data_IF_388233524920
#
_entry.id   IF_388233524920
#
_cell.length_a   1.000
_cell.length_b   1.000
_cell.length_c   1.000
_cell.angle_alpha   90.00
_cell.angle_beta   90.00
_cell.angle_gamma   90.00
#
_symmetry.space_group_name_H-M   'P 1'
#
loop_
_entity.id
_entity.type
_entity.pdbx_description
1 polymer ?
#
# COMPACT_ATOMS: atom_id res chain seq x y z
N UNK A 1 32.67 47.37 8.63
CA UNK A 1 31.66 47.25 8.72
C UNK A 1 30.95 46.12 8.19
N UNK A 2 31.65 44.64 8.30
CA UNK A 2 31.27 43.62 7.76
C UNK A 2 30.65 42.34 8.49
N UNK A 3 29.98 42.79 9.50
CA UNK A 3 29.68 41.66 10.72
C UNK A 3 28.03 41.37 10.43
N UNK A 4 27.31 41.93 9.71
CA UNK A 4 25.96 41.72 9.91
C UNK A 4 25.14 40.31 9.23
N UNK A 5 26.01 40.25 8.53
CA UNK A 5 25.40 39.12 7.01
C UNK A 5 25.37 37.46 7.06
N UNK A 6 25.88 37.18 8.38
CA UNK A 6 26.35 35.56 8.27
C UNK A 6 25.58 34.77 9.62
N UNK A 7 24.71 35.96 10.22
CA UNK A 7 23.80 35.12 11.35
C UNK A 7 22.70 34.52 11.15
N UNK A 8 22.27 35.01 9.62
CA UNK A 8 21.06 34.45 9.32
C UNK A 8 20.43 33.10 8.88
N UNK A 9 21.62 32.11 8.76
CA UNK A 9 22.00 31.37 7.47
C UNK A 9 21.22 29.65 9.24
N UNK A 10 21.55 29.83 9.88
CA UNK A 10 21.69 28.78 11.18
C UNK A 10 19.81 28.36 11.60
N UNK A 11 18.98 28.77 11.15
CA UNK A 11 17.54 28.74 11.55
C UNK A 11 16.95 27.94 10.94
N UNK A 12 17.13 27.22 9.63
CA UNK A 12 16.23 27.01 8.79
C UNK A 12 16.12 24.98 8.67
N UNK A 13 16.92 24.13 10.13
CA UNK A 13 16.90 22.99 9.68
C UNK A 13 16.56 22.56 10.57
N UNK A 14 15.40 22.68 11.11
CA UNK A 14 14.62 21.62 12.68
C UNK A 14 13.09 21.30 11.92
N UNK A 15 12.68 21.63 11.25
CA UNK A 15 11.36 21.29 10.18
C UNK A 15 10.58 20.14 9.61
N UNK A 16 11.92 19.14 9.19
CA UNK A 16 11.42 17.71 8.31
C UNK A 16 11.57 16.94 8.75
N UNK A 17 10.85 16.47 9.66
CA UNK A 17 11.24 15.20 10.70
C UNK A 17 9.99 14.98 11.55
N UNK A 18 8.82 15.09 11.34
CA UNK A 18 7.64 14.47 11.91
C UNK A 18 6.42 14.26 11.33
N UNK A 19 6.25 13.65 10.00
CA UNK A 19 5.58 12.88 9.42
C UNK A 19 6.33 11.44 8.75
N UNK A 20 7.02 10.58 9.39
CA UNK A 20 7.46 9.44 8.69
C UNK A 20 6.63 8.17 9.58
N UNK A 21 5.54 7.94 10.35
CA UNK A 21 4.80 7.51 10.58
C UNK A 21 5.24 6.17 9.80
N UNK A 22 6.23 5.35 9.46
CA UNK A 22 6.55 3.87 9.11
C UNK A 22 5.86 3.19 9.14
N UNK A 23 4.25 3.05 8.24
CA UNK A 23 3.53 2.19 8.12
C UNK A 23 4.45 1.05 8.57
N UNK A 24 4.02 0.12 9.64
CA UNK A 24 4.68 -1.27 9.85
C UNK A 24 4.51 -1.98 8.43
N UNK A 25 5.54 -2.58 7.97
CA UNK A 25 4.87 -3.34 6.49
C UNK A 25 4.81 -4.67 7.12
N UNK A 26 3.41 -4.52 7.38
CA UNK A 26 3.25 -6.68 7.23
C UNK A 26 3.29 -6.58 6.31
N UNK A 27 4.73 -7.67 6.51
CA UNK A 27 4.55 -8.82 5.07
C UNK A 27 3.69 -10.06 5.28
N UNK A 28 2.52 -10.46 4.62
CA UNK A 28 1.91 -11.72 5.05
C UNK A 28 2.86 -12.62 4.73
N UNK A 29 2.99 -14.01 5.59
CA UNK A 29 3.35 -14.97 5.61
C UNK A 29 3.46 -15.84 4.62
N UNK A 30 2.56 -15.55 3.18
CA UNK A 30 2.56 -15.97 2.47
C UNK A 30 2.65 -15.02 1.22
N UNK A 31 3.41 -14.90 0.25
CA UNK A 31 2.73 -13.96 -0.99
C UNK A 31 2.50 -14.45 -2.08
N UNK A 32 1.69 -13.10 -2.75
CA UNK A 32 0.40 -13.47 -3.37
C UNK A 32 0.82 -12.56 -4.68
N UNK A 33 1.04 -12.99 -6.27
CA UNK A 33 0.87 -12.26 -7.31
C UNK A 33 -0.21 -11.19 -7.40
N UNK A 34 -0.48 -10.06 -7.86
CA UNK A 34 -1.50 -9.50 -8.18
C UNK A 34 -1.86 -9.02 -9.61
N UNK A 35 -3.46 -8.99 -9.83
CA UNK A 35 -3.97 -9.14 -10.97
C UNK A 35 -4.77 -8.29 -11.17
N UNK A 36 -5.04 -7.21 -12.50
CA UNK A 36 -6.45 -7.09 -12.37
C UNK A 36 -7.53 -7.27 -13.39
N UNK A 37 -8.59 -7.95 -12.70
CA UNK A 37 -9.87 -8.70 -13.28
C UNK A 37 -10.82 -7.80 -13.62
N UNK A 38 -11.45 -8.12 -14.87
CA UNK A 38 -12.77 -7.31 -14.98
C UNK A 38 -13.62 -7.86 -15.12
N UNK A 39 -14.80 -7.78 -14.50
CA UNK A 39 -15.96 -8.09 -13.95
C UNK A 39 -16.76 -7.60 -15.60
N UNK A 40 -17.39 -8.07 -16.43
CA UNK A 40 -18.26 -7.63 -17.25
C UNK A 40 -19.57 -7.96 -16.98
N UNK A 41 -20.60 -7.04 -16.77
CA UNK A 41 -22.04 -7.70 -17.38
C UNK A 41 -22.52 -6.70 -18.43
N UNK A 42 -23.70 -6.90 -19.03
CA UNK A 42 -24.47 -6.58 -20.04
C UNK A 42 -24.30 -5.02 -20.47
N UNK A 43 -24.24 -4.12 -19.66
CA UNK A 43 -24.37 -2.62 -19.87
C UNK A 43 -22.90 -2.22 -18.99
N UNK A 44 -22.38 -2.76 -18.08
CA UNK A 44 -21.39 -2.44 -17.02
C UNK A 44 -20.40 -3.76 -16.65
N UNK A 45 -18.95 -3.10 -16.53
CA UNK A 45 -17.65 -3.68 -16.05
C UNK A 45 -17.07 -2.57 -14.85
N UNK A 46 -16.90 -3.93 -13.46
CA UNK A 46 -16.29 -2.88 -12.91
C UNK A 46 -14.82 -3.75 -12.51
N UNK A 47 -13.80 -3.29 -12.66
CA UNK A 47 -12.43 -3.33 -12.82
C UNK A 47 -11.64 -3.88 -11.21
N UNK A 48 -11.24 -4.96 -10.65
CA UNK A 48 -10.48 -4.74 -9.26
C UNK A 48 -9.38 -5.43 -9.80
N UNK A 49 -8.59 -4.68 -8.48
CA UNK A 49 -7.54 -5.18 -8.20
C UNK A 49 -7.16 -6.16 -7.42
N UNK A 50 -6.38 -7.43 -7.79
CA UNK A 50 -7.10 -8.96 -6.97
C UNK A 50 -5.36 -9.84 -6.74
N UNK A 51 -5.18 -10.09 -5.93
CA UNK A 51 -4.09 -11.09 -5.29
C UNK A 51 -4.76 -12.54 -5.73
N UNK A 52 -3.64 -13.39 -6.61
CA UNK A 52 -4.17 -14.63 -7.06
C UNK A 52 -3.87 -15.78 -6.12
N UNK A 53 -4.80 -16.64 -5.70
CA UNK A 53 -4.30 -17.58 -4.75
C UNK A 53 -4.14 -18.79 -5.58
N UNK A 54 -3.14 -19.25 -6.02
CA UNK A 54 -3.02 -20.71 -6.35
C UNK A 54 -2.83 -21.93 -6.04
N UNK A 55 -2.07 -21.69 -4.80
CA UNK A 55 -1.32 -23.08 -3.79
C UNK A 55 -2.40 -22.86 -2.86
N UNK A 56 -2.51 -24.33 -2.30
CA UNK A 56 -3.37 -24.81 -1.25
C UNK A 56 -2.71 -23.98 -0.05
N UNK A 57 -1.85 -23.40 0.42
CA UNK A 57 -1.75 -22.65 1.43
C UNK A 57 -2.06 -21.17 1.23
N UNK A 58 -1.78 -20.55 0.15
CA UNK A 58 -2.98 -19.45 -0.54
C UNK A 58 -4.05 -19.62 -0.34
N UNK A 59 -4.56 -20.45 -0.50
CA UNK A 59 -6.40 -20.65 -0.59
C UNK A 59 -6.91 -20.82 0.65
N UNK A 60 -5.93 -21.43 1.62
CA UNK A 60 -6.03 -21.46 3.13
C UNK A 60 -5.94 -20.75 3.91
N UNK A 61 -5.15 -19.42 3.62
CA UNK A 61 -4.70 -18.50 4.44
C UNK A 61 -5.39 -17.00 3.53
N UNK A 62 -5.90 -17.11 2.33
CA UNK A 62 -7.03 -16.14 2.17
C UNK A 62 -6.42 -14.91 2.12
N UNK A 63 -7.51 -14.02 2.75
CA UNK A 63 -7.49 -12.64 3.58
C UNK A 63 -7.72 -12.47 4.81
N UNK A 64 -7.35 -13.85 5.98
CA UNK A 64 -7.74 -14.00 7.37
C UNK A 64 -6.65 -13.02 7.82
N UNK A 65 -5.37 -12.03 7.84
CA UNK A 65 -5.07 -11.32 7.81
C UNK A 65 -5.36 -10.15 7.66
N UNK A 66 -6.57 -9.70 6.72
CA UNK A 66 -6.48 -8.19 6.18
C UNK A 66 -7.27 -7.78 7.19
N UNK A 67 -7.00 -6.48 8.23
CA UNK A 67 -7.84 -5.91 8.83
C UNK A 67 -9.17 -4.72 8.07
N UNK A 68 -8.89 -4.62 7.18
CA UNK A 68 -9.01 -3.54 5.98
C UNK A 68 -9.27 -4.18 4.63
N UNK A 69 -9.82 -3.77 3.49
CA UNK A 69 -9.61 -4.67 2.29
C UNK A 69 -10.20 -2.93 1.27
N UNK A 70 -9.32 -2.94 0.39
CA UNK A 70 -9.84 -1.43 -0.41
C UNK A 70 -11.39 -1.95 -1.35
N UNK A 71 -12.72 -1.27 -1.48
CA UNK A 71 -13.45 -1.93 -2.43
C UNK A 71 -13.16 -2.43 -3.61
N UNK A 72 -12.34 -1.88 -4.29
CA UNK A 72 -11.94 -2.27 -5.66
C UNK A 72 -10.54 -3.36 -5.76
N UNK A 73 -10.60 -3.72 -4.30
CA UNK A 73 -9.73 -4.95 -3.99
C UNK A 73 -10.09 -6.14 -3.63
N UNK A 74 -9.59 -7.69 -4.01
CA UNK A 74 -9.96 -8.68 -3.84
C UNK A 74 -8.93 -9.76 -3.62
N UNK A 75 -9.65 -11.21 -4.03
CA UNK A 75 -8.59 -11.86 -4.09
C UNK A 75 -9.39 -13.01 -4.81
N UNK A 76 -8.74 -13.57 -6.05
CA UNK A 76 -8.87 -14.81 -7.19
C UNK A 76 -8.83 -15.91 -6.88
N UNK A 77 -8.91 -16.83 -6.52
CA UNK A 77 -8.43 -17.90 -6.28
C UNK A 77 -9.32 -19.07 -7.22
N UNK A 78 -8.17 -19.53 -7.79
CA UNK A 78 -7.67 -20.85 -8.99
C UNK A 78 -7.97 -22.08 -8.68
#
# INVERSE_FOLDING_TARGET
MYIRRMLLTVLASVFCGACAEQEASWAPPVAFDTARVWIRAADDSAGLLVEVSRTAAQRSFGLMSRPLLDPESGMLFL
#
